data_IF_609055757984
#
_entry.id   IF_609055757984
#
_cell.length_a   1.000
_cell.length_b   1.000
_cell.length_c   1.000
_cell.angle_alpha   90.00
_cell.angle_beta   90.00
_cell.angle_gamma   90.00
#
_symmetry.space_group_name_H-M   'P 1'
#
loop_
_entity.id
_entity.type
_entity.pdbx_description
1 polymer ?
#
# COMPACT_ATOMS: atom_id res chain seq x y z
N UNK A 1 8.51 -5.82 13.82
CA UNK A 1 8.82 -4.35 12.53
C UNK A 1 7.14 -3.97 12.44
N UNK A 2 6.58 -2.88 12.45
CA UNK A 2 4.84 -3.38 12.38
C UNK A 2 4.29 -2.13 11.02
N UNK A 3 3.66 -2.60 10.32
CA UNK A 3 3.38 -2.22 8.85
C UNK A 3 1.99 -2.01 8.88
N UNK A 4 1.44 -0.74 7.82
CA UNK A 4 0.19 -0.37 7.59
C UNK A 4 -0.01 -0.67 6.06
N UNK A 5 -0.83 -1.14 5.82
CA UNK A 5 -0.82 -0.92 4.20
C UNK A 5 -2.36 -1.22 3.93
N UNK A 6 -2.63 -0.65 2.68
CA UNK A 6 -3.89 -1.02 2.22
C UNK A 6 -3.62 -1.93 0.54
N UNK A 7 -5.11 -3.09 0.98
CA UNK A 7 -5.29 -3.84 -0.34
C UNK A 7 -6.41 -3.42 -1.15
N UNK A 8 -5.85 -2.88 -2.12
CA UNK A 8 -6.95 -2.45 -3.05
C UNK A 8 -7.27 -3.37 -4.63
N UNK A 9 -8.20 -3.69 -4.67
CA UNK A 9 -8.96 -4.47 -5.91
C UNK A 9 -9.53 -3.46 -6.79
N UNK A 10 -8.75 -2.23 -7.54
CA UNK A 10 -9.26 -1.55 -8.54
C UNK A 10 -8.35 -1.97 -9.52
N UNK A 11 -9.69 -2.48 -10.01
CA UNK A 11 -8.96 -2.96 -11.70
C UNK A 11 -8.64 -2.27 -12.63
N UNK A 12 -9.12 -1.08 -12.54
CA UNK A 12 -8.95 -0.53 -13.87
C UNK A 12 -7.79 0.71 -13.45
N UNK A 13 -7.89 1.40 -12.31
CA UNK A 13 -6.88 2.32 -11.52
C UNK A 13 -5.58 1.84 -10.87
N UNK A 14 -4.61 2.46 -10.72
CA UNK A 14 -3.72 2.09 -10.35
C UNK A 14 -3.60 2.80 -8.98
N UNK A 15 -3.26 2.27 -7.90
CA UNK A 15 -3.15 2.93 -6.04
C UNK A 15 -1.78 4.24 -6.56
N UNK A 16 -2.68 5.60 -6.06
CA UNK A 16 -2.39 6.66 -6.52
C UNK A 16 -2.13 7.49 -5.20
N UNK A 17 -1.75 8.69 -5.95
CA UNK A 17 -1.52 9.85 -4.28
C UNK A 17 -2.82 10.22 -3.77
N UNK A 18 -3.80 10.14 -4.39
CA UNK A 18 -5.10 9.86 -3.42
C UNK A 18 -5.06 8.97 -2.62
N UNK A 19 -4.91 7.80 -2.78
CA UNK A 19 -5.05 6.36 -2.04
C UNK A 19 -3.75 6.33 -1.02
N UNK A 20 -2.81 7.17 -1.12
CA UNK A 20 -1.68 7.22 -0.41
C UNK A 20 -2.00 8.13 0.77
N UNK A 21 -2.73 9.27 0.77
CA UNK A 21 -3.07 10.13 1.29
C UNK A 21 -4.69 9.79 2.44
N UNK A 22 -5.30 9.01 1.80
CA UNK A 22 -6.10 8.23 2.68
C UNK A 22 -5.53 7.01 3.72
N UNK A 23 -4.57 6.61 3.21
CA UNK A 23 -3.76 5.33 3.45
C UNK A 23 -2.47 5.83 5.10
N UNK A 24 -2.02 7.53 4.67
CA UNK A 24 -1.32 7.88 5.32
C UNK A 24 -1.96 8.48 7.25
N UNK A 25 -3.68 8.33 6.42
CA UNK A 25 -4.62 9.17 7.68
C UNK A 25 -4.98 8.19 8.34
N UNK A 26 -5.36 7.05 7.33
CA UNK A 26 -6.37 6.06 8.38
C UNK A 26 -5.13 5.19 9.20
N UNK A 27 -3.83 5.09 9.09
CA UNK A 27 -2.49 4.69 10.26
C UNK A 27 -2.97 5.22 11.06
N UNK A 28 -3.59 6.37 11.78
CA UNK A 28 -3.74 7.02 13.12
C UNK A 28 -4.81 6.38 13.51
N UNK A 29 -5.77 5.53 13.36
CA UNK A 29 -6.88 4.72 13.32
C UNK A 29 -6.29 3.43 14.06
N UNK A 30 -5.31 2.93 13.47
CA UNK A 30 -5.08 1.62 14.07
C UNK A 30 -4.12 1.85 15.38
N UNK A 31 -4.40 0.88 16.56
CA UNK A 31 -3.29 0.92 17.78
C UNK A 31 -2.24 0.13 17.41
N UNK A 32 -1.27 1.38 17.94
CA UNK A 32 0.26 0.58 17.67
C UNK A 32 0.88 1.19 16.23
N UNK A 33 0.09 1.49 15.97
CA UNK A 33 0.30 2.55 14.48
C UNK A 33 0.67 4.17 14.52
N UNK A 34 1.83 4.92 13.83
CA UNK A 34 1.78 6.30 14.12
C UNK A 34 2.58 6.74 12.77
N UNK A 35 2.95 8.00 12.70
CA UNK A 35 3.20 8.64 11.66
C UNK A 35 4.69 8.16 10.87
N UNK A 36 5.52 7.70 11.65
CA UNK A 36 6.57 6.60 11.38
C UNK A 36 6.70 5.44 10.31
N UNK A 37 5.37 5.04 10.95
CA UNK A 37 4.71 3.45 10.48
C UNK A 37 4.65 3.05 9.20
N UNK A 38 5.94 2.42 8.59
CA UNK A 38 6.13 2.44 7.50
C UNK A 38 4.34 1.87 6.33
N UNK A 39 4.67 2.58 5.55
CA UNK A 39 3.34 2.30 4.46
C UNK A 39 3.57 1.38 3.24
N UNK A 40 2.90 0.79 3.15
CA UNK A 40 3.05 -0.66 2.01
C UNK A 40 1.88 -0.51 0.90
N UNK A 41 2.05 -1.17 -0.39
CA UNK A 41 0.54 -1.15 -1.09
C UNK A 41 0.98 -2.21 -1.51
N UNK A 42 -0.50 -2.96 -1.89
CA UNK A 42 -0.77 -4.62 -2.79
C UNK A 42 -2.00 -3.42 -3.84
N UNK A 43 -1.50 -3.80 -4.76
CA UNK A 43 -2.43 -3.32 -5.79
C UNK A 43 -2.32 -4.51 -6.93
N UNK A 44 -3.36 -4.41 -8.11
CA UNK A 44 -3.73 -4.81 -8.99
C UNK A 44 -3.33 -4.34 -9.86
N UNK A 45 -3.47 -3.32 -10.26
CA UNK A 45 -3.14 -2.35 -11.25
C UNK A 45 -2.12 -1.45 -11.08
N UNK A 46 -1.51 -2.14 -10.03
CA UNK A 46 0.14 -1.02 -10.05
C UNK A 46 0.48 0.26 -9.02
N UNK A 47 1.16 1.07 -8.69
CA UNK A 47 1.20 2.39 -8.19
C UNK A 47 1.62 3.13 -8.97
N UNK A 48 1.27 4.62 -8.98
CA UNK A 48 1.12 5.49 -9.43
C UNK A 48 2.33 6.29 -9.19
N UNK A 49 3.25 7.38 -10.35
CA UNK A 49 4.45 7.67 -9.65
C UNK A 49 4.94 7.32 -8.75
N UNK A 50 5.74 8.30 -7.84
CA UNK A 50 7.10 7.99 -6.86
C UNK A 50 6.19 8.34 -5.97
N UNK A 51 5.30 7.17 -5.12
CA UNK A 51 4.54 7.43 -3.69
C UNK A 51 5.58 7.12 -2.39
N UNK A 52 6.04 7.77 -1.41
CA UNK A 52 6.69 7.35 -0.38
C UNK A 52 6.11 6.25 0.61
N UNK A 53 5.98 5.38 -0.21
CA UNK A 53 6.11 3.88 0.38
C UNK A 53 6.87 3.23 0.42
N UNK A 54 7.34 2.18 1.64
CA UNK A 54 8.33 1.54 2.03
C UNK A 54 8.01 0.37 1.22
N UNK A 55 7.51 -0.63 0.65
CA UNK A 55 7.60 -0.93 -0.75
C UNK A 55 6.12 -0.98 -1.26
N UNK A 56 5.79 -1.92 -2.51
CA UNK A 56 4.44 -2.12 -3.08
C UNK A 56 4.89 -3.59 -3.91
N UNK A 57 4.06 -3.96 -3.86
CA UNK A 57 3.86 -5.60 -4.47
C UNK A 57 2.46 -5.55 -5.88
N UNK A 58 2.81 -6.07 -6.76
CA UNK A 58 2.40 -6.44 -8.01
C UNK A 58 1.55 -7.89 -8.13
N UNK A 59 0.66 -8.27 -8.84
CA UNK A 59 -0.14 -9.79 -8.98
C UNK A 59 0.93 -10.75 -9.48
N UNK A 60 1.98 -10.44 -10.29
CA UNK A 60 3.02 -11.09 -10.03
C UNK A 60 4.02 -11.81 -8.70
N UNK A 61 4.19 -10.36 -8.17
CA UNK A 61 5.30 -10.58 -6.99
C UNK A 61 4.37 -11.92 -5.78
N UNK A 62 3.04 -11.75 -5.64
CA UNK A 62 2.53 -12.50 -5.00
C UNK A 62 2.28 -13.88 -5.65
N UNK A 63 2.26 -13.96 -6.83
CA UNK A 63 2.20 -15.23 -7.21
C UNK A 63 3.50 -16.04 -7.36
N UNK A 64 4.43 -15.42 -7.65
CA UNK A 64 6.17 -15.62 -7.07
C UNK A 64 6.34 -16.30 -6.09
N UNK A 65 5.81 -15.33 -5.10
CA UNK A 65 6.11 -15.53 -3.92
C UNK A 65 5.36 -16.81 -3.14
N UNK A 66 4.24 -16.92 -3.86
CA UNK A 66 3.73 -18.68 -3.38
C UNK A 66 4.39 -19.44 -3.84
N UNK A 67 4.71 -19.56 -4.64
CA UNK A 67 5.58 -20.87 -5.80
C UNK A 67 6.48 -21.22 -4.16
#
# INVERSE_FOLDING_TARGET
MHFVGSIKWLESQPFGRREYDALARDVLAVPGAGRDTPLVAVSRSGVAGSLPLAAHWGPEDLVRAWQ
#
